data_IF_102623547560
#
_entry.id   IF_102623547560
#
_cell.length_a   1.000
_cell.length_b   1.000
_cell.length_c   1.000
_cell.angle_alpha   90.00
_cell.angle_beta   90.00
_cell.angle_gamma   90.00
#
_symmetry.space_group_name_H-M   'P 1'
#
loop_
_entity.id
_entity.type
_entity.pdbx_description
1 polymer ?
#
# COMPACT_ATOMS: atom_id res chain seq x y z
N UNK A 1 -0.45 22.25 -6.63
CA UNK A 1 0.97 23.17 -5.88
C UNK A 1 1.58 22.07 -6.59
N UNK A 2 3.05 22.15 -6.11
CA UNK A 2 4.33 21.05 -6.78
C UNK A 2 4.47 19.70 -6.95
N UNK A 3 3.14 18.98 -7.15
CA UNK A 3 2.74 17.78 -6.98
C UNK A 3 1.64 17.81 -8.20
N UNK A 4 2.19 15.74 -8.54
CA UNK A 4 1.23 15.55 -9.88
C UNK A 4 0.66 14.34 -8.67
N UNK A 5 -0.40 14.08 -9.20
CA UNK A 5 -1.58 12.31 -8.72
C UNK A 5 -1.54 11.88 -9.95
N UNK A 6 -1.46 10.85 -10.08
CA UNK A 6 -2.72 9.57 -10.74
C UNK A 6 -3.53 8.87 -9.47
N UNK A 7 -4.58 8.62 -10.15
CA UNK A 7 -5.35 7.55 -9.73
C UNK A 7 -5.77 6.15 -10.23
N UNK A 8 -5.26 5.63 -9.64
CA UNK A 8 -5.08 4.10 -10.09
C UNK A 8 -6.80 3.92 -9.59
N UNK A 9 -7.52 2.61 -10.48
CA UNK A 9 -8.47 2.12 -10.13
C UNK A 9 -8.10 1.08 -9.06
N UNK A 10 -8.83 1.10 -7.84
CA UNK A 10 -8.54 0.20 -6.77
C UNK A 10 -9.71 -1.07 -7.04
N UNK A 11 -9.20 -1.90 -6.37
CA UNK A 11 -10.34 -3.55 -6.42
C UNK A 11 -11.15 -3.46 -5.75
N UNK A 12 -11.10 -2.32 -4.63
CA UNK A 12 -12.60 -2.38 -3.64
C UNK A 12 -13.48 -1.59 -4.96
N UNK A 13 -14.90 -2.29 -3.52
CA UNK A 13 -16.46 -1.79 -4.26
C UNK A 13 -16.31 -1.71 -5.84
N UNK A 14 -16.74 -2.63 -6.65
CA UNK A 14 -16.55 -3.31 -8.21
C UNK A 14 -18.28 -2.09 -8.57
N UNK A 15 -17.91 -1.11 -9.26
CA UNK A 15 -18.94 -0.03 -10.16
C UNK A 15 -18.75 1.04 -9.39
N UNK A 16 -18.13 1.20 -8.40
CA UNK A 16 -18.02 2.86 -7.78
C UNK A 16 -16.73 3.51 -7.52
N UNK A 17 -15.99 3.19 -9.22
CA UNK A 17 -14.95 3.61 -9.10
C UNK A 17 -13.66 4.00 -7.93
N UNK A 18 -13.68 3.04 -7.23
CA UNK A 18 -12.98 3.63 -6.33
C UNK A 18 -11.42 3.74 -6.47
N UNK A 19 -10.31 4.83 -5.84
CA UNK A 19 -8.92 5.17 -6.05
C UNK A 19 -7.97 4.61 -5.09
N UNK A 20 -7.01 4.54 -5.31
CA UNK A 20 -5.46 4.45 -4.94
C UNK A 20 -4.87 5.40 -5.48
N UNK A 21 -4.25 6.49 -4.95
CA UNK A 21 -3.37 7.67 -5.34
C UNK A 21 -1.37 7.26 -5.43
N UNK A 22 -1.62 7.30 -6.37
CA UNK A 22 0.42 7.82 -6.74
C UNK A 22 0.55 9.28 -6.65
N UNK A 23 1.29 9.95 -5.77
CA UNK A 23 1.14 11.43 -5.62
C UNK A 23 3.38 11.70 -5.62
N UNK A 24 3.43 12.41 -6.58
CA UNK A 24 5.12 13.14 -6.92
C UNK A 24 5.08 14.19 -6.64
N UNK A 25 6.18 14.66 -6.15
CA UNK A 25 6.61 15.64 -5.75
C UNK A 25 7.87 16.37 -6.86
N UNK A 26 7.75 17.33 -7.41
CA UNK A 26 8.81 17.86 -8.29
C UNK A 26 10.19 17.80 -8.13
N UNK A 27 10.79 17.49 -6.85
CA UNK A 27 11.76 16.73 -6.54
C UNK A 27 12.18 15.27 -6.52
N UNK A 28 11.64 15.03 -7.18
CA UNK A 28 11.21 13.16 -7.58
C UNK A 28 10.54 12.28 -5.93
N UNK A 29 10.18 12.82 -5.19
CA UNK A 29 9.72 12.49 -3.95
C UNK A 29 8.23 11.70 -4.43
N UNK A 30 7.80 10.64 -4.06
CA UNK A 30 6.92 10.15 -4.06
C UNK A 30 6.12 8.51 -3.23
N UNK A 31 4.96 8.66 -3.12
CA UNK A 31 4.43 7.87 -2.29
C UNK A 31 3.04 7.41 -2.94
N UNK A 32 2.35 6.36 -2.32
CA UNK A 32 1.50 5.43 -3.04
C UNK A 32 0.11 5.54 -1.70
N UNK A 33 -0.35 5.97 -1.46
CA UNK A 33 -1.37 6.27 -0.85
C UNK A 33 -2.58 4.91 -1.09
N UNK A 34 -2.71 3.41 -0.90
CA UNK A 34 -3.14 2.83 -1.07
C UNK A 34 -4.24 2.35 0.01
N UNK A 35 -4.76 2.69 0.65
CA UNK A 35 -6.43 2.10 1.32
C UNK A 35 -7.00 1.98 0.54
N UNK A 36 -8.16 0.78 0.83
CA UNK A 36 -9.53 0.20 0.78
C UNK A 36 -9.37 -0.23 -0.75
N UNK A 37 -8.09 -1.26 -0.70
CA UNK A 37 -7.84 -2.26 -2.09
C UNK A 37 -7.52 -3.71 -1.50
N UNK A 38 -7.76 -4.56 -2.66
CA UNK A 38 -6.86 -5.48 -2.62
C UNK A 38 -5.96 -5.84 -3.41
N UNK A 39 -5.40 -7.02 -3.74
CA UNK A 39 -4.45 -7.66 -4.16
C UNK A 39 -4.83 -6.79 -6.46
N UNK A 40 -4.03 -6.14 -6.99
CA UNK A 40 -4.57 -5.57 -7.70
C UNK A 40 -4.97 -6.74 -9.51
N UNK A 41 -5.28 -6.22 -10.22
CA UNK A 41 -5.59 -6.74 -11.71
C UNK A 41 -3.90 -6.80 -12.24
N UNK A 42 -3.87 -7.99 -12.85
CA UNK A 42 -2.21 -8.62 -13.78
C UNK A 42 -2.23 -7.25 -14.85
N UNK A 43 -0.78 -6.90 -14.44
CA UNK A 43 -0.53 -5.51 -15.63
C UNK A 43 -0.81 -4.72 -14.90
N UNK A 44 -1.49 -4.30 -13.74
CA UNK A 44 -1.73 -3.19 -13.23
C UNK A 44 -0.04 -1.97 -13.28
N UNK A 45 0.83 -2.54 -12.08
CA UNK A 45 1.74 -2.25 -11.72
C UNK A 45 3.08 -2.11 -12.92
N UNK A 46 2.66 -2.26 -14.29
CA UNK A 46 3.26 -2.57 -15.26
C UNK A 46 3.29 -1.24 -16.04
N UNK A 47 1.54 -1.20 -16.01
CA UNK A 47 1.42 0.08 -16.53
C UNK A 47 1.98 1.17 -15.87
N UNK A 48 1.58 1.29 -14.55
CA UNK A 48 2.04 2.39 -13.59
C UNK A 48 3.60 2.59 -13.65
N UNK A 49 4.38 1.58 -14.18
CA UNK A 49 6.10 1.75 -14.62
C UNK A 49 6.60 2.26 -15.46
N UNK A 50 4.82 1.87 -16.67
CA UNK A 50 4.88 2.33 -17.82
C UNK A 50 4.85 4.05 -18.04
N UNK A 51 4.40 4.56 -17.03
CA UNK A 51 4.23 6.10 -17.04
C UNK A 51 5.80 6.47 -15.87
N UNK A 52 6.22 6.12 -15.72
CA UNK A 52 7.49 6.29 -14.79
C UNK A 52 7.44 6.86 -13.37
N UNK A 53 6.81 5.48 -13.05
CA UNK A 53 6.43 6.02 -10.99
C UNK A 53 7.12 4.67 -10.62
N UNK A 54 8.04 5.05 -9.32
CA UNK A 54 8.93 4.36 -8.96
C UNK A 54 8.28 5.05 -7.17
N UNK A 55 7.94 4.43 -6.51
CA UNK A 55 7.14 4.95 -5.37
C UNK A 55 8.44 4.75 -3.90
N UNK A 56 8.63 5.68 -3.22
CA UNK A 56 9.69 5.96 -2.09
C UNK A 56 9.26 5.52 -0.65
N UNK A 57 7.60 5.94 -1.32
CA UNK A 57 7.05 5.04 0.28
C UNK A 57 5.63 4.49 -0.15
N UNK A 58 5.26 3.42 0.09
CA UNK A 58 3.89 2.72 0.15
C UNK A 58 3.07 2.60 0.94
N UNK A 59 1.55 3.34 1.42
CA UNK A 59 0.94 3.19 2.44
C UNK A 59 -0.20 2.18 2.31
N UNK A 60 -0.13 1.47 2.87
CA UNK A 60 -0.88 0.47 2.06
C UNK A 60 -2.19 -0.37 2.95
N UNK A 61 -3.66 -0.82 2.39
CA UNK A 61 -4.49 -1.54 3.27
C UNK A 61 -4.15 -2.71 3.92
N UNK A 62 -4.32 -2.80 4.99
CA UNK A 62 -4.19 -3.74 5.85
C UNK A 62 -5.61 -4.50 6.75
N UNK A 63 -6.80 -4.01 5.90
CA UNK A 63 -7.75 -4.36 7.12
C UNK A 63 -7.86 -5.49 7.51
N UNK A 64 -7.76 -6.68 6.81
CA UNK A 64 -8.22 -8.43 7.42
C UNK A 64 -7.10 -9.03 8.01
N UNK A 65 -5.98 -7.85 8.95
CA UNK A 65 -5.29 -9.10 9.82
C UNK A 65 -3.97 -9.90 9.26
N UNK A 66 -3.86 -10.61 9.85
CA UNK A 66 -2.57 -11.44 9.59
C UNK A 66 -2.90 -13.06 8.25
N UNK A 67 -4.00 -13.45 8.56
CA UNK A 67 -4.08 -14.97 7.79
C UNK A 67 -5.73 -14.91 7.08
N UNK A 68 -6.36 -13.73 6.89
CA UNK A 68 -7.61 -13.58 6.00
C UNK A 68 -7.79 -12.93 5.07
N UNK A 69 -7.98 -13.90 3.94
CA UNK A 69 -7.94 -13.33 2.32
C UNK A 69 -9.49 -12.93 2.09
N UNK A 70 -9.26 -11.65 1.39
CA UNK A 70 -10.33 -10.92 0.90
C UNK A 70 -9.73 -10.53 -0.82
N UNK A 71 -11.31 -10.60 -1.42
CA UNK A 71 -11.27 -9.99 -2.94
C UNK A 71 -10.97 -8.23 -2.55
N UNK A 72 -11.10 -7.64 -1.56
CA UNK A 72 -11.53 -6.25 -1.56
C UNK A 72 -10.80 -5.25 -0.50
N UNK A 73 -10.06 -6.18 0.04
CA UNK A 73 -9.40 -5.76 1.03
C UNK A 73 -8.27 -6.67 1.53
N UNK A 74 -6.73 -6.02 1.66
CA UNK A 74 -5.84 -6.78 2.25
C UNK A 74 -5.44 -7.01 3.67
N UNK A 75 -4.86 -8.23 3.55
CA UNK A 75 -4.33 -9.05 5.17
C UNK A 75 -2.65 -8.78 4.77
N UNK A 76 -2.04 -8.85 5.48
CA UNK A 76 -0.63 -8.88 5.83
C UNK A 76 -0.03 -9.89 4.59
N UNK A 77 -0.28 -11.33 4.37
CA UNK A 77 0.03 -12.10 3.41
C UNK A 77 -0.10 -11.43 2.43
N UNK A 78 -0.97 -11.00 1.99
CA UNK A 78 -1.75 -10.42 0.53
C UNK A 78 -1.22 -9.08 0.45
N UNK A 79 -1.36 -8.32 1.09
CA UNK A 79 0.05 -6.96 0.89
C UNK A 79 1.64 -7.32 0.86
N UNK A 80 2.10 -8.23 1.61
CA UNK A 80 3.44 -8.69 1.32
C UNK A 80 3.87 -9.54 -0.35
N UNK A 81 2.67 -9.64 -0.69
CA UNK A 81 2.81 -10.60 -2.21
C UNK A 81 2.52 -9.39 -2.85
N UNK A 82 1.75 -8.27 -2.78
CA UNK A 82 1.12 -7.15 -3.76
C UNK A 82 2.76 -6.33 -3.71
N UNK A 83 3.17 -6.04 -2.42
CA UNK A 83 4.46 -5.65 -2.23
C UNK A 83 5.95 -6.12 -3.43
N UNK A 84 5.79 -7.26 -3.64
CA UNK A 84 6.84 -8.19 -4.22
C UNK A 84 6.37 -7.85 -5.84
N UNK A 85 5.22 -8.27 -6.24
CA UNK A 85 4.27 -7.97 -7.74
C UNK A 85 4.95 -6.59 -8.40
N UNK A 86 4.77 -5.47 -7.19
CA UNK A 86 5.12 -4.14 -7.35
C UNK A 86 7.03 -4.52 -7.38
N UNK A 87 7.75 -4.83 -6.48
CA UNK A 87 8.99 -4.58 -6.99
C UNK A 87 9.93 -5.40 -8.15
N UNK A 88 8.79 -6.79 -8.28
CA UNK A 88 8.94 -6.82 -10.32
C UNK A 88 8.88 -6.65 -10.84
N UNK A 89 7.29 -5.77 -11.24
CA UNK A 89 7.24 -4.65 -11.90
C UNK A 89 8.08 -3.33 -12.02
N UNK A 90 8.84 -3.16 -10.59
CA UNK A 90 9.79 -2.02 -10.80
C UNK A 90 9.44 -0.67 -10.22
N UNK A 91 8.12 -1.36 -9.72
CA UNK A 91 7.50 0.45 -8.90
C UNK A 91 7.99 0.27 -7.86
N UNK A 92 8.85 -0.42 -7.12
CA UNK A 92 8.82 -0.23 -5.68
C UNK A 92 10.90 -1.07 -5.75
N UNK A 93 11.23 -0.85 -4.70
CA UNK A 93 12.22 -1.54 -4.38
C UNK A 93 12.76 -2.14 -2.64
N UNK A 94 13.61 -2.34 -2.83
CA UNK A 94 14.07 -2.60 -1.40
C UNK A 94 14.77 -1.52 -0.13
N UNK A 95 14.55 -0.04 -1.15
CA UNK A 95 14.43 0.75 0.08
C UNK A 95 13.32 1.69 -0.09
N UNK A 96 12.33 0.92 -0.86
CA UNK A 96 10.69 1.83 -0.74
C UNK A 96 10.45 1.64 0.97
N UNK A 97 10.22 2.34 1.31
CA UNK A 97 9.13 2.21 2.90
C UNK A 97 7.97 1.79 2.59
N UNK A 98 7.23 0.66 3.74
CA UNK A 98 5.91 0.52 3.23
C UNK A 98 5.16 0.69 5.10
N UNK A 99 4.22 1.14 5.38
CA UNK A 99 3.52 1.51 6.08
C UNK A 99 1.65 1.04 5.67
N UNK A 100 1.69 0.05 7.02
CA UNK A 100 0.21 -0.25 6.77
C UNK A 100 -0.76 0.51 7.67
N UNK A 101 -1.91 0.29 6.94
CA UNK A 101 -2.77 1.35 7.69
C UNK A 101 -4.28 0.75 7.79
N UNK A 102 -5.41 1.12 7.99
CA UNK A 102 -6.33 1.03 7.43
C UNK A 102 -7.13 -0.77 8.32
N UNK A 103 -7.31 -0.54 9.68
CA UNK A 103 -7.46 -1.48 10.41
C UNK A 103 -8.52 -1.79 11.00
N UNK A 104 -8.83 -2.85 10.62
CA UNK A 104 -10.63 -3.61 10.96
C UNK A 104 -10.44 -4.20 12.24
N UNK A 105 -11.06 -3.31 13.18
CA UNK A 105 -11.51 -3.51 14.95
C UNK A 105 -10.80 -4.63 15.31
N UNK A 106 -11.15 -6.02 14.70
CA UNK A 106 -11.75 -7.04 15.15
C UNK A 106 -10.42 -8.18 14.45
N UNK A 107 -9.87 -7.46 13.89
CA UNK A 107 -8.74 -8.34 13.05
C UNK A 107 -7.26 -8.32 13.24
N UNK A 108 -7.15 -8.02 14.70
CA UNK A 108 -5.07 -7.83 14.86
C UNK A 108 -5.49 -8.06 16.29
N UNK A 109 -4.23 -8.88 16.63
CA UNK A 109 -3.59 -8.38 17.81
C UNK A 109 -3.43 -7.32 19.22
N UNK A 110 -2.80 -7.90 20.23
CA UNK A 110 -2.75 -6.06 20.84
C UNK A 110 -1.23 -5.22 20.20
N UNK A 111 -1.40 -3.76 19.99
CA UNK A 111 -0.48 -2.99 19.36
C UNK A 111 0.77 -3.83 19.38
N UNK A 112 1.80 -3.73 20.72
CA UNK A 112 3.00 -3.93 20.71
C UNK A 112 3.12 -5.75 19.98
N UNK A 113 2.33 -5.91 19.78
CA UNK A 113 2.96 -7.67 19.29
C UNK A 113 2.51 -7.87 17.89
N UNK A 114 1.62 -6.59 17.18
CA UNK A 114 1.48 -6.17 15.36
C UNK A 114 2.58 -5.28 15.20
N UNK A 115 3.16 -4.28 16.22
CA UNK A 115 4.04 -4.09 15.69
C UNK A 115 5.56 -4.91 15.40
N UNK A 116 6.09 -5.94 16.50
CA UNK A 116 6.95 -6.91 16.21
C UNK A 116 6.49 -7.65 14.85
N UNK A 117 5.34 -8.05 14.72
CA UNK A 117 4.85 -8.85 13.85
C UNK A 117 5.25 -8.04 12.35
N UNK A 118 5.04 -6.85 12.19
CA UNK A 118 5.19 -5.69 10.83
C UNK A 118 6.68 -5.88 10.62
N UNK A 119 7.10 -4.86 12.04
CA UNK A 119 8.93 -5.42 11.64
C UNK A 119 9.59 -6.76 11.29
N UNK A 120 9.39 -7.56 11.75
CA UNK A 120 9.77 -8.71 11.39
C UNK A 120 9.65 -8.75 9.81
N UNK A 121 8.63 -8.39 9.20
CA UNK A 121 8.53 -8.60 7.87
C UNK A 121 8.58 -7.34 7.09
N UNK A 122 9.31 -6.60 7.23
CA UNK A 122 9.59 -5.08 6.68
C UNK A 122 8.40 -4.32 6.11
N UNK A 123 7.47 -4.10 7.23
CA UNK A 123 6.97 -3.17 7.13
C UNK A 123 6.15 -2.48 8.74
N UNK A 124 6.21 -1.09 8.75
CA UNK A 124 5.49 -0.77 9.86
C UNK A 124 3.93 -0.47 10.15
N UNK A 125 3.65 -0.16 11.13
CA UNK A 125 2.24 -0.11 11.47
C UNK A 125 1.26 1.56 11.77
N UNK A 126 0.98 1.58 11.10
CA UNK A 126 0.39 3.26 10.95
C UNK A 126 -0.47 3.33 12.61
N UNK A 127 -0.15 4.79 13.47
CA UNK A 127 -1.27 5.13 14.18
C UNK A 127 -1.92 6.52 14.13
N UNK A 128 -2.67 7.05 14.74
CA UNK A 128 -3.29 8.38 14.82
C UNK A 128 -2.32 9.02 15.19
N UNK A 129 -2.24 10.14 14.25
CA UNK A 129 -1.37 11.22 14.90
C UNK A 129 0.28 11.11 14.34
N UNK A 130 0.37 9.89 13.59
CA UNK A 130 2.00 9.66 12.81
C UNK A 130 2.42 10.63 12.03
N UNK A 131 3.00 11.02 11.69
CA UNK A 131 3.83 11.90 10.37
C UNK A 131 5.05 11.31 10.31
N UNK A 132 4.96 10.97 8.65
CA UNK A 132 5.64 10.62 7.84
C UNK A 132 6.38 12.03 6.69
N UNK A 133 7.76 11.48 6.40
CA UNK A 133 8.24 12.69 5.65
C UNK A 133 8.57 11.48 4.43
N UNK A 134 8.72 11.93 3.53
CA UNK A 134 9.11 11.37 2.14
C UNK A 134 9.96 12.03 1.28
#
# INVERSE_FOLDING_TARGET
GPYTALAIPATHAPGLQARILAIRHEDGSSFLYGTDTAPMPEGAWERVAQEGWVFDLLIMDHTHGTESHSATHHSSSSMLREIEIMREAGVASDSTRVIAHHFAHHSYPLPDEFERFASERGYEVAWDGMVVEV
#
